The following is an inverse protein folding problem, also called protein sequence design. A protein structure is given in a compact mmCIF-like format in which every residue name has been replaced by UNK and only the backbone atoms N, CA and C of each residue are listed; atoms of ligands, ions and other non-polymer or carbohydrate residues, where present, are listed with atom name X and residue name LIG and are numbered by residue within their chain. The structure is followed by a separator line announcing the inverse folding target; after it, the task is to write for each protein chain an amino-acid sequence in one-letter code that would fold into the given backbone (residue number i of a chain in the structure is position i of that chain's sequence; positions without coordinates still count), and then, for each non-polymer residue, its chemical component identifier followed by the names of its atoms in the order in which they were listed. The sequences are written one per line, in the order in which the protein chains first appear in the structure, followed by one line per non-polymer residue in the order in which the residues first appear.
data_IF_466274998370
#
_entry.id   IF_466274998370
#
_cell.length_a   1.000
_cell.length_b   1.000
_cell.length_c   1.000
_cell.angle_alpha   90.00
_cell.angle_beta   90.00
_cell.angle_gamma   90.00
#
_symmetry.space_group_name_H-M   'P 1'
#
loop_
_entity.id
_entity.type
_entity.pdbx_description
1 polymer ?
#
# COMPACT_ATOMS: atom_id res chain seq x y z
N UNK A 1 6.17 -14.29 41.94
CA UNK A 1 5.17 -15.30 41.27
C UNK A 1 4.83 -14.51 40.23
N UNK A 2 5.00 -15.24 38.97
CA UNK A 2 4.49 -14.54 37.68
C UNK A 2 3.54 -13.85 36.99
N UNK A 3 3.82 -13.16 36.60
CA UNK A 3 2.46 -12.61 35.76
C UNK A 3 2.46 -13.37 34.07
N UNK A 4 1.48 -14.23 34.14
CA UNK A 4 0.75 -14.76 32.72
C UNK A 4 0.05 -13.50 31.97
N UNK A 5 -0.07 -12.91 30.70
CA UNK A 5 1.04 -13.88 29.18
C UNK A 5 0.01 -13.65 28.39
N UNK A 6 -0.56 -12.91 27.59
CA UNK A 6 -1.29 -13.03 26.29
C UNK A 6 -2.16 -14.27 26.03
N UNK A 7 -3.45 -13.84 26.17
CA UNK A 7 -4.43 -14.21 25.53
C UNK A 7 -5.13 -13.77 24.42
N UNK A 8 -4.63 -12.97 23.10
CA UNK A 8 -5.08 -12.61 22.25
C UNK A 8 -5.52 -14.13 21.43
N UNK A 9 -7.20 -14.38 21.57
CA UNK A 9 -8.17 -15.14 19.91
C UNK A 9 -7.47 -14.65 18.91
N UNK A 10 -6.46 -15.54 18.41
CA UNK A 10 -5.95 -14.91 16.76
C UNK A 10 -7.02 -15.94 16.08
N UNK A 11 -8.07 -15.59 15.73
CA UNK A 11 -8.95 -16.08 14.70
C UNK A 11 -8.45 -16.54 13.25
N UNK A 12 -8.07 -17.98 13.25
CA UNK A 12 -7.49 -18.17 12.37
C UNK A 12 -8.50 -18.14 10.69
N UNK A 13 -8.35 -16.80 10.10
CA UNK A 13 -8.82 -16.71 8.89
C UNK A 13 -8.75 -15.32 8.50
N UNK A 14 -8.43 -14.21 9.07
CA UNK A 14 -8.58 -12.88 8.65
C UNK A 14 -6.47 -12.96 7.96
N UNK A 15 -6.57 -12.53 6.77
CA UNK A 15 -5.54 -12.10 6.03
C UNK A 15 -4.87 -10.79 6.78
N UNK A 16 -4.78 -10.16 7.81
CA UNK A 16 -4.05 -9.16 8.61
C UNK A 16 -2.25 -9.31 7.91
N UNK A 17 -2.47 -8.64 6.45
CA UNK A 17 -0.92 -8.48 5.79
C UNK A 17 -1.38 -7.33 5.48
N UNK A 18 -1.35 -6.41 5.75
CA UNK A 18 -1.24 -5.00 5.43
C UNK A 18 -0.13 -4.55 6.39
N UNK A 19 1.13 -3.70 5.58
CA UNK A 19 2.85 -3.39 6.34
C UNK A 19 2.10 -2.86 7.72
N UNK A 20 2.44 -3.59 9.03
CA UNK A 20 2.48 -2.29 10.11
C UNK A 20 3.61 -1.13 10.26
N UNK A 21 2.63 -0.57 10.34
CA UNK A 21 2.92 0.97 10.38
C UNK A 21 4.39 1.60 10.11
N UNK A 22 5.11 1.63 9.39
CA UNK A 22 6.36 2.32 8.81
C UNK A 22 6.37 3.32 7.81
N UNK A 23 5.77 4.43 7.90
CA UNK A 23 5.62 5.70 7.45
C UNK A 23 6.06 6.05 6.11
N UNK A 24 4.56 5.75 5.13
CA UNK A 24 4.50 6.23 3.83
C UNK A 24 5.45 7.67 3.38
N UNK A 25 6.27 7.56 2.35
CA UNK A 25 6.91 8.86 2.29
C UNK A 25 6.33 9.68 0.94
N UNK A 26 5.21 10.14 1.26
CA UNK A 26 4.62 10.95 0.25
C UNK A 26 5.02 12.05 -0.83
N UNK A 27 6.64 12.43 -0.18
CA UNK A 27 7.50 13.51 -0.78
C UNK A 27 8.80 12.90 -2.06
N UNK A 28 8.83 12.22 -1.47
CA UNK A 28 9.53 10.79 -2.05
C UNK A 28 9.01 10.51 -3.10
N UNK A 29 7.87 10.08 -3.11
CA UNK A 29 6.54 9.24 -4.48
C UNK A 29 6.65 10.45 -5.05
N UNK A 30 5.95 12.02 -4.49
CA UNK A 30 5.85 12.94 -5.48
C UNK A 30 7.16 12.99 -6.31
N UNK A 31 8.28 12.99 -5.64
CA UNK A 31 9.68 13.33 -6.44
C UNK A 31 9.70 12.15 -7.61
N UNK A 32 9.46 11.47 -7.27
CA UNK A 32 9.54 10.27 -8.57
C UNK A 32 8.03 10.43 -9.80
N UNK A 33 7.08 11.31 -9.47
CA UNK A 33 6.18 11.65 -10.32
C UNK A 33 7.04 12.66 -11.31
N UNK A 34 7.30 13.53 -10.22
CA UNK A 34 8.03 15.27 -11.25
C UNK A 34 9.29 14.37 -11.97
N UNK A 35 9.73 13.54 -11.26
CA UNK A 35 10.78 12.83 -12.76
C UNK A 35 10.64 12.79 -13.83
N UNK A 36 9.12 11.85 -14.13
CA UNK A 36 8.92 11.29 -15.09
C UNK A 36 7.86 11.93 -15.84
N UNK A 37 6.91 13.07 -15.68
CA UNK A 37 6.20 13.86 -15.91
C UNK A 37 6.45 14.66 -15.99
N UNK A 38 7.96 16.08 -15.80
CA UNK A 38 8.31 16.93 -15.39
C UNK A 38 7.38 18.09 -14.79
N UNK A 39 8.36 18.80 -14.44
CA UNK A 39 7.77 20.19 -13.57
C UNK A 39 6.51 20.74 -13.84
N UNK A 40 5.93 20.40 -15.39
CA UNK A 40 4.19 20.97 -16.18
C UNK A 40 3.29 19.72 -15.10
N UNK A 41 3.64 18.82 -14.09
CA UNK A 41 2.57 17.91 -13.78
C UNK A 41 2.13 18.41 -12.66
N UNK A 42 2.22 19.00 -12.25
CA UNK A 42 1.15 19.95 -10.86
C UNK A 42 1.91 20.37 -9.98
N UNK A 43 1.74 20.91 -8.88
CA UNK A 43 2.70 21.22 -7.20
C UNK A 43 2.98 20.06 -6.86
N UNK A 44 4.11 20.20 -6.11
CA UNK A 44 4.65 19.08 -5.11
C UNK A 44 3.61 18.70 -4.27
N UNK A 45 3.02 19.52 -3.49
CA UNK A 45 2.17 19.20 -2.12
C UNK A 45 1.32 18.27 -2.83
N UNK A 46 0.35 18.92 -3.76
CA UNK A 46 -0.98 18.12 -4.18
C UNK A 46 -0.39 16.73 -4.87
N UNK A 47 0.45 16.45 -5.21
CA UNK A 47 1.15 14.82 -5.82
C UNK A 47 1.43 14.11 -4.57
N UNK A 48 1.90 14.81 -3.75
CA UNK A 48 2.10 14.12 -2.25
C UNK A 48 0.91 13.77 -1.71
N UNK A 49 -0.27 14.91 -1.62
CA UNK A 49 -1.88 14.13 -1.13
C UNK A 49 -2.07 13.41 -2.32
N UNK A 50 -1.60 13.32 -3.13
CA UNK A 50 -2.49 12.30 -4.24
C UNK A 50 -1.80 10.84 -3.65
N UNK A 51 -0.11 10.73 -3.39
CA UNK A 51 0.45 9.17 -3.44
C UNK A 51 -0.17 9.32 -1.71
N UNK A 52 -0.22 10.14 -0.81
CA UNK A 52 -1.08 9.67 0.53
C UNK A 52 -2.60 9.18 0.06
N UNK A 53 -2.99 9.81 -0.68
CA UNK A 53 -4.22 8.99 -0.85
C UNK A 53 -4.62 7.62 -0.99
N UNK A 54 -3.93 7.57 -2.87
CA UNK A 54 -3.49 6.48 -3.39
C UNK A 54 -3.28 5.18 -2.18
N UNK A 55 -1.95 5.33 -1.59
CA UNK A 55 -1.51 4.91 -0.18
C UNK A 55 -2.81 4.33 0.95
N UNK A 56 -3.38 5.41 1.44
CA UNK A 56 -4.48 4.86 2.43
C UNK A 56 -5.47 4.17 1.50
N UNK A 57 -5.62 4.43 0.27
CA UNK A 57 -7.16 3.62 -0.58
C UNK A 57 -6.37 2.16 -0.37
N UNK A 58 -5.43 1.89 -0.89
CA UNK A 58 -4.32 0.82 -0.63
C UNK A 58 -4.79 -0.48 0.55
N UNK A 59 -4.16 0.76 1.86
CA UNK A 59 -3.95 0.04 2.81
C UNK A 59 -5.58 -0.15 3.65
N UNK A 60 -6.64 0.76 2.76
CA UNK A 60 -8.23 -0.19 3.20
C UNK A 60 -8.63 -1.22 2.30
N UNK A 61 -7.65 -1.32 1.04
CA UNK A 61 -8.28 -2.29 -0.04
C UNK A 61 -9.39 -2.22 -0.76
N UNK A 62 -9.22 -0.58 -1.06
CA UNK A 62 -9.88 0.14 -2.28
C UNK A 62 -9.02 -0.26 -3.34
N UNK A 63 -9.90 -0.17 -4.63
CA UNK A 63 -8.65 0.59 -5.65
C UNK A 63 -8.19 1.93 -5.83
N UNK A 64 -6.74 2.02 -5.84
CA UNK A 64 -6.16 3.52 -5.93
C UNK A 64 -6.83 4.47 -6.73
N UNK A 65 -7.03 3.82 -7.80
CA UNK A 65 -7.52 4.89 -9.52
C UNK A 65 -8.64 4.95 -9.13
N UNK A 66 -9.41 4.27 -8.60
CA UNK A 66 -10.74 5.07 -8.02
C UNK A 66 -10.79 5.98 -7.33
N UNK A 67 -10.10 5.85 -6.18
CA UNK A 67 -10.12 6.68 -5.50
C UNK A 67 -9.44 8.59 -5.79
N UNK A 68 -8.56 7.86 -7.02
CA UNK A 68 -7.67 9.32 -7.27
C UNK A 68 -8.78 9.67 -7.97
N UNK A 69 -9.55 9.27 -8.92
CA UNK A 69 -10.69 9.91 -9.92
C UNK A 69 -11.42 10.56 -9.04
N UNK A 70 -12.57 9.96 -8.04
CA UNK A 70 -13.19 10.78 -6.96
C UNK A 70 -12.50 11.84 -6.51
N UNK A 71 -11.09 11.77 -6.52
CA UNK A 71 -10.94 13.01 -5.69
C UNK A 71 -10.16 14.01 -7.02
N UNK A 72 -11.00 13.93 -8.38
CA UNK A 72 -10.67 14.49 -9.33
C UNK A 72 -9.38 14.66 -10.08
N UNK A 73 -8.56 13.52 -9.66
CA UNK A 73 -7.06 13.62 -10.62
C UNK A 73 -7.44 13.36 -11.68
N UNK A 74 -6.77 14.06 -12.81
CA UNK A 74 -6.60 13.54 -13.68
C UNK A 74 -5.68 12.57 -14.41
N UNK A 75 -6.25 11.00 -15.32
CA UNK A 75 -6.11 9.85 -15.06
C UNK A 75 -4.57 9.83 -16.01
N UNK A 76 -3.88 10.65 -15.83
CA UNK A 76 -2.23 10.58 -16.16
C UNK A 76 -1.76 10.82 -15.56
N UNK A 77 -1.66 11.67 -14.79
CA UNK A 77 -1.46 11.82 -13.08
C UNK A 77 -2.02 10.91 -12.19
N UNK A 78 -2.61 10.47 -12.33
CA UNK A 78 -3.42 8.96 -11.13
C UNK A 78 -2.57 7.76 -11.25
N UNK A 79 -1.83 7.21 -12.52
CA UNK A 79 -1.28 6.57 -13.41
C UNK A 79 0.12 7.16 -12.91
N UNK A 80 0.59 7.91 -13.21
CA UNK A 80 2.04 8.37 -12.25
C UNK A 80 1.90 8.08 -10.95
N UNK A 81 1.29 8.70 -10.07
CA UNK A 81 1.57 8.60 -8.72
C UNK A 81 0.49 7.11 -8.17
N UNK A 82 0.71 6.43 -8.72
CA UNK A 82 -0.22 4.82 -8.42
C UNK A 82 1.19 4.04 -8.91
N UNK A 83 1.74 4.45 -9.91
CA UNK A 83 3.29 4.05 -10.08
C UNK A 83 4.27 4.35 -9.22
N UNK A 84 4.26 5.38 -8.48
CA UNK A 84 5.20 6.10 -7.88
C UNK A 84 4.57 5.25 -6.28
N UNK A 85 3.58 4.89 -5.94
CA UNK A 85 3.71 4.48 -4.97
C UNK A 85 3.86 2.89 -4.69
N UNK A 86 3.56 2.27 -6.15
CA UNK A 86 4.07 1.18 -6.07
C UNK A 86 5.65 0.37 -6.33
N UNK A 87 6.77 1.64 -6.41
CA UNK A 87 8.15 1.56 -6.52
C UNK A 87 8.37 2.02 -5.43
N UNK A 88 7.45 2.75 -4.26
CA UNK A 88 8.26 2.52 -2.75
C UNK A 88 7.95 1.64 -2.41
N UNK A 89 6.35 1.03 -2.69
CA UNK A 89 6.32 -0.66 -1.90
C UNK A 89 7.18 -2.18 -2.68
N UNK A 90 7.62 -1.35 -3.68
CA UNK A 90 9.14 -2.56 -4.26
C UNK A 90 10.42 -2.29 -3.83
N UNK A 91 10.73 -0.82 -3.38
CA UNK A 91 11.97 -0.59 -2.88
C UNK A 91 12.09 -0.93 -1.62
N UNK A 92 10.77 -0.77 -0.63
CA UNK A 92 10.65 -0.80 0.84
C UNK A 92 10.30 -2.18 1.46
N UNK A 93 9.99 -2.96 0.37
CA UNK A 93 9.05 -4.36 0.91
C UNK A 93 7.86 -3.61 1.32
N UNK A 94 7.40 -2.81 1.29
CA UNK A 94 6.14 -1.72 2.09
C UNK A 94 5.00 -2.42 1.22
N UNK A 95 5.05 -3.60 1.06
CA UNK A 95 3.33 -4.24 0.24
C UNK A 95 2.16 -4.87 0.93
N UNK A 96 1.11 -4.60 0.63
CA UNK A 96 0.20 -5.99 0.54
C UNK A 96 0.71 -6.70 0.76
N UNK A 97 0.87 -7.83 1.40
CA UNK A 97 1.63 -8.95 1.45
C UNK A 97 1.15 -9.86 0.71
N UNK A 98 2.02 -9.99 -0.22
CA UNK A 98 1.84 -11.08 -1.40
C UNK A 98 1.60 -12.39 -0.81
N UNK A 99 0.67 -13.13 -1.43
CA UNK A 99 0.52 -14.39 -1.45
C UNK A 99 1.35 -15.18 -1.68
N UNK A 100 2.46 -16.16 -0.43
CA UNK A 100 3.57 -17.24 -1.53
C UNK A 100 1.68 -18.17 -1.18
N UNK A 101 2.34 -19.19 -2.35
CA UNK A 101 2.01 -20.86 -2.41
C UNK A 101 1.79 -21.27 -1.39
N UNK A 102 0.61 -21.32 -0.45
CA UNK A 102 0.25 -22.45 0.13
C UNK A 102 0.83 -23.58 0.33
N UNK A 103 1.26 -24.13 1.68
CA UNK A 103 1.80 -25.45 2.05
C UNK A 103 0.99 -26.39 1.33
N UNK A 104 1.12 -27.09 0.48
CA UNK A 104 0.72 -28.70 0.08
C UNK A 104 1.22 -29.49 1.37
N UNK A 105 -0.24 -30.53 1.82
CA UNK A 105 -0.13 -31.66 2.54
C UNK A 105 -0.82 -30.95 3.94
N UNK A 106 -2.21 -32.10 3.88
CA UNK A 106 -1.70 -33.62 4.29
C UNK A 106 -3.19 -34.30 3.81
N UNK A 107 -3.24 -35.72 3.25
CA UNK A 107 -4.28 -36.36 3.20
C UNK A 107 -4.92 -37.05 4.73
N UNK A 108 -6.18 -37.36 5.23
CA UNK A 108 -6.68 -37.62 6.13
C UNK A 108 -6.14 -39.49 6.20
N UNK A 109 -5.54 -40.08 7.50
CA UNK A 109 -5.15 -41.21 7.70
C UNK A 109 -6.03 -41.66 8.08
N UNK A 110 -6.66 -42.60 7.45
CA UNK A 110 -7.46 -44.01 7.95
C UNK A 110 -8.65 -44.00 8.43
#
# INVERSE_FOLDING_TARGET
MGHTGGSGRYVEGERVFGPPSGVFDADWAAGLVLDRLGAGAGDRVEIARAAQLAWSARCAGRDAHEALAEAGLAPDLGRAVVGAVDDFTAAYGAGPAAEGPGPAGTPPTG
#
